data_IF_767745184109
#
_entry.id   IF_767745184109
#
_cell.length_a   1.000
_cell.length_b   1.000
_cell.length_c   1.000
_cell.angle_alpha   90.00
_cell.angle_beta   90.00
_cell.angle_gamma   90.00
#
_symmetry.space_group_name_H-M   'P 1'
#
loop_
_entity.id
_entity.type
_entity.pdbx_description
1 polymer ?
#
# COMPACT_ATOMS: atom_id res chain seq x y z
N UNK A 1 -20.42 5.48 -20.96
CA UNK A 1 -20.03 4.10 -19.59
C UNK A 1 -18.73 4.41 -18.94
N UNK A 2 -18.42 5.09 -17.58
CA UNK A 2 -17.12 5.17 -17.00
C UNK A 2 -16.67 3.99 -16.41
N UNK A 3 -15.80 3.49 -17.18
CA UNK A 3 -15.33 2.21 -17.01
C UNK A 3 -14.43 1.99 -15.57
N UNK A 4 -14.83 0.93 -14.95
CA UNK A 4 -14.24 0.44 -13.03
C UNK A 4 -12.91 0.03 -13.96
N UNK A 5 -11.87 0.82 -14.16
CA UNK A 5 -10.39 0.81 -14.20
C UNK A 5 -9.98 0.35 -12.80
N UNK A 6 -9.90 -1.58 -13.04
CA UNK A 6 -9.34 -1.75 -12.00
C UNK A 6 -7.69 -1.80 -12.19
N UNK A 7 -7.50 -1.07 -11.38
CA UNK A 7 -5.70 -0.63 -10.53
C UNK A 7 -5.19 -1.63 -10.47
N UNK A 8 -4.96 -2.91 -11.43
CA UNK A 8 -4.30 -3.75 -10.71
C UNK A 8 -2.88 -3.09 -10.00
N UNK A 9 -2.84 -3.83 -8.60
CA UNK A 9 -1.68 -3.73 -7.95
C UNK A 9 -0.89 -4.40 -8.81
N UNK A 10 0.58 -3.92 -9.22
CA UNK A 10 1.26 -4.81 -10.05
C UNK A 10 1.99 -5.71 -8.82
N UNK A 11 1.01 -6.58 -9.23
CA UNK A 11 1.40 -7.61 -8.41
C UNK A 11 2.77 -8.62 -8.76
N UNK A 12 3.65 -8.20 -8.29
CA UNK A 12 4.87 -9.23 -9.04
C UNK A 12 4.33 -10.74 -8.58
N UNK A 13 4.67 -11.56 -9.21
CA UNK A 13 3.82 -13.10 -9.06
C UNK A 13 5.01 -13.42 -7.81
N UNK A 14 5.39 -13.05 -6.60
CA UNK A 14 6.81 -13.31 -5.67
C UNK A 14 6.19 -12.63 -4.45
N UNK A 15 4.92 -11.53 -4.61
CA UNK A 15 5.46 -10.55 -3.55
C UNK A 15 4.49 -11.76 -2.35
N UNK A 16 4.86 -11.92 -1.24
CA UNK A 16 4.52 -12.32 0.23
C UNK A 16 2.56 -12.06 0.68
N UNK A 17 1.48 -12.88 0.30
CA UNK A 17 0.77 -12.85 0.37
C UNK A 17 -0.05 -11.57 1.52
N UNK A 18 0.53 -11.91 2.67
CA UNK A 18 0.51 -10.68 4.09
C UNK A 18 1.34 -9.02 2.98
N UNK A 19 2.26 -9.10 2.44
CA UNK A 19 2.57 -8.60 2.11
C UNK A 19 1.37 -7.51 0.77
N UNK A 20 0.57 -8.41 0.66
CA UNK A 20 -0.44 -7.35 -0.44
C UNK A 20 -1.82 -7.36 0.42
N UNK A 21 -1.88 -8.05 1.66
CA UNK A 21 -2.95 -8.04 2.45
C UNK A 21 -2.67 -6.32 3.13
N UNK A 22 -1.07 -6.50 3.94
CA UNK A 22 -0.86 -4.98 4.26
C UNK A 22 -1.43 -3.79 3.16
N UNK A 23 -0.93 -4.06 2.29
CA UNK A 23 -1.37 -2.94 1.03
C UNK A 23 -2.70 -2.42 1.03
N UNK A 24 -3.60 -3.45 0.91
CA UNK A 24 -4.92 -3.12 0.95
C UNK A 24 -5.64 -2.60 1.98
N UNK A 25 -4.63 -2.96 3.52
CA UNK A 25 -5.18 -2.14 4.84
C UNK A 25 -4.84 -0.73 4.89
N UNK A 26 -3.84 -0.51 4.20
CA UNK A 26 -2.81 0.55 4.16
C UNK A 26 -3.85 1.86 3.14
N UNK A 27 -4.26 1.17 2.01
CA UNK A 27 -5.15 1.99 0.69
C UNK A 27 -6.38 2.32 1.82
N UNK A 28 -7.48 0.95 2.43
CA UNK A 28 -8.02 1.46 2.66
C UNK A 28 -8.22 2.64 3.97
N UNK A 29 -7.14 2.89 5.17
CA UNK A 29 -6.84 3.84 5.48
C UNK A 29 -6.96 4.85 4.93
N UNK A 30 -6.27 5.36 4.16
CA UNK A 30 -6.03 6.34 3.36
C UNK A 30 -6.92 6.56 2.99
N UNK A 31 -8.24 5.77 2.35
CA UNK A 31 -9.64 6.34 1.82
C UNK A 31 -10.24 6.38 2.84
N UNK A 32 -10.43 6.07 4.45
CA UNK A 32 -11.12 5.92 5.39
C UNK A 32 -10.53 7.65 5.87
N UNK A 33 -9.45 7.96 6.26
CA UNK A 33 -9.29 9.23 6.76
C UNK A 33 -8.99 10.31 5.43
N UNK A 34 -9.35 10.10 4.27
CA UNK A 34 -9.32 11.09 3.19
C UNK A 34 -10.91 11.32 3.07
N UNK A 35 -11.96 10.62 3.50
CA UNK A 35 -13.12 10.80 3.40
C UNK A 35 -13.86 11.59 4.95
N UNK A 36 -13.03 11.17 5.93
CA UNK A 36 -12.78 11.85 7.71
C UNK A 36 -13.06 13.34 7.32
N UNK A 37 -11.58 13.85 6.69
CA UNK A 37 -10.47 14.57 6.58
C UNK A 37 -11.59 15.77 5.46
N UNK A 38 -12.33 15.09 4.66
CA UNK A 38 -12.77 15.76 3.67
C UNK A 38 -11.65 16.26 2.07
N UNK A 39 -10.63 15.05 2.08
CA UNK A 39 -9.24 15.03 1.00
C UNK A 39 -10.36 15.17 -0.30
N UNK A 40 -9.35 15.77 -1.07
CA UNK A 40 -9.66 15.60 -2.96
C UNK A 40 -9.08 14.00 -3.13
N UNK A 41 -9.81 13.33 -4.06
CA UNK A 41 -9.09 12.60 -4.48
C UNK A 41 -7.25 12.85 -5.25
N UNK A 42 -7.23 13.68 -5.72
CA UNK A 42 -6.37 14.32 -6.26
C UNK A 42 -5.01 14.59 -5.22
N UNK A 43 -5.75 14.65 -3.87
CA UNK A 43 -4.53 15.05 -3.34
C UNK A 43 -3.16 13.67 -2.87
N UNK A 44 -2.25 14.47 -2.61
CA UNK A 44 -1.13 13.63 -2.14
C UNK A 44 -1.67 13.29 -0.84
N UNK A 45 -0.84 12.32 -0.28
CA UNK A 45 -0.49 11.90 0.99
C UNK A 45 0.77 11.23 1.68
N UNK A 46 0.99 11.43 2.87
CA UNK A 46 2.20 10.33 3.47
C UNK A 46 1.35 9.31 4.15
N UNK A 47 2.38 8.63 4.31
CA UNK A 47 2.18 7.26 4.75
C UNK A 47 2.92 7.34 6.68
N UNK A 48 3.72 8.31 6.67
CA UNK A 48 3.94 8.94 7.86
C UNK A 48 3.09 9.48 8.61
N UNK A 49 1.99 10.20 7.81
CA UNK A 49 0.88 10.95 8.65
C UNK A 49 0.54 10.28 9.67
N UNK A 50 0.06 10.57 10.98
CA UNK A 50 -0.24 10.07 11.90
C UNK A 50 -2.11 9.98 11.87
N UNK A 51 -2.37 11.15 11.33
CA UNK A 51 -3.74 10.81 10.56
C UNK A 51 -4.17 9.46 9.88
N UNK A 52 -3.48 9.13 9.34
CA UNK A 52 -3.65 8.19 8.41
C UNK A 52 -3.35 6.87 9.28
N UNK A 53 -2.32 6.74 9.67
CA UNK A 53 -1.76 5.27 10.61
C UNK A 53 -2.32 5.38 11.79
N UNK A 54 -3.69 6.60 12.08
CA UNK A 54 -4.50 6.31 13.02
C UNK A 54 -5.55 5.15 12.82
N UNK A 55 -6.18 5.24 11.15
CA UNK A 55 -6.99 4.35 10.93
C UNK A 55 -6.41 3.19 10.21
N UNK A 56 -5.22 2.57 10.68
CA UNK A 56 -4.31 1.32 10.52
C UNK A 56 -4.88 0.70 11.93
N UNK A 57 -5.16 -0.76 11.65
CA UNK A 57 -5.39 -1.51 13.32
C UNK A 57 -4.11 -1.75 13.84
N UNK A 58 -4.20 -1.26 15.18
CA UNK A 58 -2.29 -0.71 15.81
C UNK A 58 -1.71 0.62 15.68
N UNK A 59 -2.07 1.43 15.12
CA UNK A 59 -1.64 2.64 15.25
C UNK A 59 -0.14 2.48 14.37
N UNK A 60 0.06 1.99 13.59
CA UNK A 60 1.33 2.19 12.81
C UNK A 60 1.13 1.34 11.37
N UNK A 61 2.24 1.55 10.73
CA UNK A 61 2.10 0.83 9.37
C UNK A 61 2.70 -0.87 10.04
N UNK A 62 2.04 -1.48 8.66
CA UNK A 62 2.66 -2.77 8.93
C UNK A 62 3.60 -3.35 7.95
N UNK A 63 4.31 -4.23 8.63
CA UNK A 63 5.71 -4.55 8.12
C UNK A 63 5.05 -6.12 7.14
N UNK A 64 6.34 -5.92 6.28
CA UNK A 64 6.45 -6.44 5.01
C UNK A 64 7.21 -7.82 5.55
N UNK A 65 7.03 -9.14 5.63
CA UNK A 65 8.13 -9.75 6.08
C UNK A 65 9.47 -10.09 5.45
N UNK A 66 9.46 -9.75 4.17
CA UNK A 66 11.12 -9.68 3.30
C UNK A 66 11.25 -8.63 3.48
N UNK A 67 11.44 -7.40 4.38
CA UNK A 67 11.75 -6.41 4.46
C UNK A 67 11.46 -5.10 3.41
N UNK A 68 10.46 -5.33 2.45
CA UNK A 68 10.04 -3.96 1.73
C UNK A 68 9.34 -3.22 2.56
N UNK A 69 9.52 -2.10 2.32
CA UNK A 69 8.87 -0.48 2.16
C UNK A 69 7.24 -0.08 1.52
N UNK A 70 6.73 0.37 2.52
CA UNK A 70 5.81 0.88 1.74
C UNK A 70 5.77 2.14 1.32
N UNK A 71 5.14 2.61 0.42
CA UNK A 71 5.60 4.04 -0.25
C UNK A 71 3.78 4.45 -0.60
N UNK A 72 3.63 5.77 -0.40
CA UNK A 72 2.11 6.42 -1.25
C UNK A 72 2.20 6.35 -2.12
N UNK A 73 0.86 6.04 -3.09
CA UNK A 73 0.45 6.53 -4.17
C UNK A 73 0.75 7.88 -4.54
N UNK A 74 0.59 8.18 -5.89
CA UNK A 74 1.24 9.50 -6.06
C UNK A 74 0.00 10.20 -6.05
N UNK A 75 -1.66 9.94 -5.56
CA UNK A 75 -2.68 10.34 -4.87
C UNK A 75 -3.51 9.66 -4.10
N UNK A 76 -4.19 10.23 -3.58
CA UNK A 76 -5.39 9.21 -2.75
C UNK A 76 -6.17 8.30 -3.83
N UNK A 77 -6.03 8.72 -4.34
CA UNK A 77 -6.57 7.61 -5.50
C UNK A 77 -5.53 6.51 -6.32
N UNK A 78 -4.69 6.57 -6.50
CA UNK A 78 -3.75 6.00 -6.84
C UNK A 78 -3.30 4.87 -5.33
N UNK A 79 -3.17 3.60 -6.21
CA UNK A 79 -3.21 2.51 -4.79
C UNK A 79 -1.22 2.64 -4.15
N UNK A 80 -0.97 2.56 -3.03
CA UNK A 80 0.16 2.48 -2.21
C UNK A 80 0.74 1.45 -2.94
N UNK A 81 2.36 2.05 -3.16
CA UNK A 81 3.44 0.56 -3.68
C UNK A 81 4.16 -0.18 -2.51
N UNK A 82 4.53 -1.03 -2.91
CA UNK A 82 6.04 -1.69 -2.37
C UNK A 82 7.01 -1.26 -2.96
N UNK A 83 8.30 -0.91 -2.42
CA UNK A 83 9.38 -1.24 -2.92
C UNK A 83 10.22 -2.43 -1.75
N UNK A 84 11.22 -3.03 -2.81
CA UNK A 84 11.89 -4.22 -2.63
C UNK A 84 13.58 -3.15 -2.25
N UNK A 85 13.20 -3.92 -0.82
CA UNK A 85 15.00 -3.57 -0.59
C UNK A 85 15.69 -4.05 -1.12
N UNK A 86 17.08 -3.20 -1.54
CA UNK A 86 18.05 -3.97 -3.03
C UNK A 86 17.89 -5.62 -2.55
N UNK A 87 17.96 -6.03 -3.56
CA UNK A 87 18.07 -7.55 -3.63
C UNK A 87 18.20 -8.60 -2.80
N UNK A 88 16.75 -8.94 -2.58
CA UNK A 88 16.41 -10.34 -2.65
C UNK A 88 16.48 -11.30 -3.94
N UNK A 89 17.41 -11.96 -4.67
CA UNK A 89 17.49 -12.55 -5.76
C UNK A 89 16.11 -13.88 -5.15
N UNK A 90 15.38 -13.96 -5.58
CA UNK A 90 14.56 -15.01 -5.46
C UNK A 90 15.48 -16.54 -5.29
N UNK A 91 15.96 -16.81 -3.98
CA UNK A 91 16.35 -17.84 -4.18
C UNK A 91 14.91 -19.24 -4.61
N UNK A 92 15.47 -19.33 -6.00
CA UNK A 92 14.95 -20.57 -6.47
C UNK A 92 14.91 -21.37 -5.45
N UNK A 93 14.06 -22.15 -4.79
CA UNK A 93 14.14 -23.68 -4.15
C UNK A 93 14.40 -25.05 -5.96
N UNK A 94 15.57 -25.10 -5.92
CA UNK A 94 16.20 -25.95 -6.87
C UNK A 94 15.04 -27.13 -7.37
N UNK A 95 15.01 -27.44 -8.31
CA UNK A 95 15.24 -28.91 -8.82
C UNK A 95 15.70 -28.85 -10.37
#
# INVERSE_FOLDING_TARGET
MAGYRFKHHQETPDEPPLCKSNLMLIDAAVMKWAMASGQAKTNSYSLDDNEIVEHIKGGSLPVCPDGATYKPGATIWDLPSRTVGGHAHKLLPGE
#
